data_IF_622279076461
#
_entry.id   IF_622279076461
#
_cell.length_a   1.000
_cell.length_b   1.000
_cell.length_c   1.000
_cell.angle_alpha   90.00
_cell.angle_beta   90.00
_cell.angle_gamma   90.00
#
_symmetry.space_group_name_H-M   'P 1'
#
loop_
_entity.id
_entity.type
_entity.pdbx_description
1 polymer ?
#
# COMPACT_ATOMS: atom_id res chain seq x y z
N UNK A 1 54.70 -8.61 -26.62
CA UNK A 1 54.35 -8.54 -28.34
C UNK A 1 52.38 -8.24 -28.32
N UNK A 2 52.66 -7.00 -28.22
CA UNK A 2 52.27 -5.85 -29.32
C UNK A 2 50.55 -6.42 -29.68
N UNK A 3 49.45 -5.18 -29.31
CA UNK A 3 48.98 -4.50 -30.79
C UNK A 3 47.76 -5.51 -31.13
N UNK A 4 46.56 -5.53 -30.52
CA UNK A 4 45.64 -4.39 -31.08
C UNK A 4 44.83 -4.11 -32.78
N UNK A 5 42.96 -4.04 -32.64
CA UNK A 5 42.75 -3.37 -33.12
C UNK A 5 42.08 -4.03 -35.05
N UNK A 6 40.83 -3.77 -34.97
CA UNK A 6 39.53 -4.20 -36.15
C UNK A 6 39.51 -4.12 -37.80
N UNK A 7 38.76 -4.94 -38.29
CA UNK A 7 38.55 -3.60 -39.33
C UNK A 7 36.96 -3.00 -39.50
N UNK A 8 36.90 -2.11 -40.02
CA UNK A 8 35.77 -1.20 -40.79
C UNK A 8 35.28 -1.48 -41.98
N UNK A 9 34.79 -1.73 -42.17
CA UNK A 9 34.35 -1.75 -43.46
C UNK A 9 32.43 -1.17 -44.23
N UNK A 10 33.14 0.31 -44.90
CA UNK A 10 32.32 1.06 -45.32
C UNK A 10 31.06 0.58 -46.78
N UNK A 11 29.99 0.72 -46.54
CA UNK A 11 29.27 0.60 -47.79
C UNK A 11 28.13 1.80 -47.53
N UNK A 12 27.85 2.97 -48.62
CA UNK A 12 27.30 3.91 -48.83
C UNK A 12 26.12 4.07 -49.85
N UNK A 13 25.15 4.72 -49.14
CA UNK A 13 23.85 5.25 -50.29
C UNK A 13 23.48 4.69 -51.65
N UNK A 14 22.12 5.36 -51.63
CA UNK A 14 21.30 5.74 -52.40
C UNK A 14 19.68 5.46 -52.04
N UNK A 15 19.26 6.49 -51.26
CA UNK A 15 18.85 7.71 -51.91
C UNK A 15 17.52 7.92 -52.62
N UNK A 16 16.20 8.73 -52.32
CA UNK A 16 14.83 9.16 -52.62
C UNK A 16 13.73 8.11 -52.80
N UNK A 17 12.65 9.15 -51.86
CA UNK A 17 11.81 9.44 -52.94
C UNK A 17 11.41 9.66 -51.10
N UNK A 18 10.49 11.50 -51.66
CA UNK A 18 10.21 12.56 -50.46
C UNK A 18 8.47 12.28 -50.41
N UNK A 19 7.46 12.48 -49.33
CA UNK A 19 6.26 13.36 -50.03
C UNK A 19 6.06 13.90 -48.23
N UNK A 20 6.44 15.00 -48.45
CA UNK A 20 6.20 16.46 -46.93
C UNK A 20 4.60 16.54 -47.25
N UNK A 21 4.13 16.56 -45.97
CA UNK A 21 2.99 16.78 -45.38
C UNK A 21 3.19 17.65 -44.13
N UNK A 22 2.65 18.87 -44.05
CA UNK A 22 2.39 20.03 -43.21
C UNK A 22 1.97 19.43 -42.03
N UNK A 23 1.95 19.70 -40.53
CA UNK A 23 1.12 19.63 -39.83
C UNK A 23 0.73 21.20 -39.23
N UNK A 24 -0.54 21.34 -39.46
CA UNK A 24 -1.23 22.75 -39.24
C UNK A 24 -1.81 22.82 -38.09
N UNK A 25 -1.54 23.46 -36.79
CA UNK A 25 -2.18 24.06 -35.87
C UNK A 25 -3.33 23.15 -34.82
N UNK A 26 -2.76 23.52 -33.41
CA UNK A 26 -3.62 23.86 -32.38
C UNK A 26 -4.35 22.27 -31.49
N UNK A 27 -3.89 22.20 -30.42
CA UNK A 27 -4.90 22.78 -29.67
C UNK A 27 -3.99 21.77 -28.53
N UNK A 28 -3.57 22.47 -27.29
CA UNK A 28 -3.36 21.85 -26.10
C UNK A 28 -3.91 21.74 -25.24
N UNK A 29 -4.77 20.45 -24.25
CA UNK A 29 -5.79 20.50 -23.75
C UNK A 29 -4.63 19.86 -22.10
N UNK A 30 -4.71 20.62 -21.03
CA UNK A 30 -4.38 19.57 -19.91
C UNK A 30 -5.84 19.34 -18.80
N UNK A 31 -5.43 18.00 -18.64
CA UNK A 31 -5.95 17.54 -17.85
C UNK A 31 -6.40 15.63 -18.11
N UNK A 32 -5.66 14.52 -17.22
CA UNK A 32 -6.18 14.87 -16.03
C UNK A 32 -5.30 13.71 -15.18
N UNK A 33 -4.52 14.39 -13.45
CA UNK A 33 -4.14 13.42 -13.18
C UNK A 33 -5.16 12.44 -12.28
N UNK A 34 -4.92 11.13 -12.67
CA UNK A 34 -5.25 10.29 -11.77
C UNK A 34 -4.59 10.07 -10.61
N UNK A 35 -5.61 10.29 -9.22
CA UNK A 35 -4.85 10.02 -8.01
C UNK A 35 -4.84 8.66 -7.64
N UNK A 36 -3.96 8.11 -6.92
CA UNK A 36 -3.68 6.39 -6.43
C UNK A 36 -5.13 5.63 -6.65
N UNK A 37 -4.86 4.74 -6.91
CA UNK A 37 -5.61 3.51 -6.62
C UNK A 37 -5.73 2.78 -5.71
N UNK A 38 -5.88 3.18 -4.40
CA UNK A 38 -6.41 2.69 -3.27
C UNK A 38 -7.77 2.17 -3.20
N UNK A 39 -7.70 1.18 -3.45
CA UNK A 39 -9.23 0.08 -3.54
C UNK A 39 -10.56 0.98 -2.63
N UNK A 40 -11.17 2.00 -3.31
CA UNK A 40 -12.09 2.58 -2.68
C UNK A 40 -13.56 2.55 -4.21
N UNK A 41 -14.51 1.95 -4.09
CA UNK A 41 -15.83 2.15 -4.77
C UNK A 41 -15.75 3.26 -4.71
N UNK A 42 -16.30 3.41 -5.93
CA UNK A 42 -17.16 4.63 -6.38
C UNK A 42 -18.78 4.53 -5.85
N UNK A 43 -18.91 4.63 -4.87
CA UNK A 43 -20.26 4.70 -4.53
C UNK A 43 -21.06 6.04 -5.16
N UNK A 44 -22.20 6.19 -6.29
CA UNK A 44 -22.79 7.19 -6.46
C UNK A 44 -24.11 7.07 -5.73
N UNK A 45 -24.87 8.35 -5.09
CA UNK A 45 -26.00 7.79 -4.67
C UNK A 45 -26.82 7.48 -5.43
N UNK A 46 -28.00 6.36 -4.93
CA UNK A 46 -28.92 5.42 -5.43
C UNK A 46 -30.01 6.85 -4.74
N UNK A 47 -30.89 7.07 -5.57
CA UNK A 47 -32.45 7.54 -5.19
C UNK A 47 -33.06 6.43 -6.18
N UNK A 48 -33.59 5.86 -4.77
CA UNK A 48 -34.75 4.66 -5.51
C UNK A 48 -35.85 5.49 -5.30
N UNK A 49 -36.47 5.11 -6.60
CA UNK A 49 -37.69 5.43 -7.20
C UNK A 49 -37.92 4.34 -7.42
N UNK A 50 -39.31 4.10 -6.55
CA UNK A 50 -40.33 2.73 -6.81
C UNK A 50 -41.16 3.61 -6.25
N UNK A 51 -42.53 4.37 -6.63
CA UNK A 51 -43.69 4.37 -6.28
C UNK A 51 -44.66 2.90 -6.22
N UNK A 52 -44.86 2.78 -5.07
CA UNK A 52 -46.39 1.87 -5.54
C UNK A 52 -47.20 2.60 -4.35
N UNK A 53 -48.43 3.30 -5.14
CA UNK A 53 -49.56 3.59 -4.47
C UNK A 53 -50.57 2.93 -3.93
N UNK A 54 -50.99 3.43 -2.81
CA UNK A 54 -52.29 3.25 -1.82
C UNK A 54 -52.66 4.73 -1.41
N UNK A 55 -54.09 5.20 -1.62
CA UNK A 55 -54.34 6.35 -1.35
C UNK A 55 -55.28 6.11 -0.04
N UNK A 56 -55.54 7.40 0.64
CA UNK A 56 -55.89 7.79 2.32
C UNK A 56 -56.65 7.49 3.15
N UNK A 57 -56.23 7.27 4.58
CA UNK A 57 -57.16 7.88 5.29
C UNK A 57 -56.81 9.52 6.23
N UNK A 58 -57.95 10.37 6.01
CA UNK A 58 -57.46 11.86 6.08
C UNK A 58 -57.57 11.83 7.95
N UNK A 59 -56.38 12.57 8.67
CA UNK A 59 -56.96 13.47 9.61
C UNK A 59 -56.13 14.59 9.17
N UNK A 60 -56.64 15.40 9.46
CA UNK A 60 -56.31 17.22 9.27
C UNK A 60 -55.10 17.73 10.34
N UNK A 61 -54.15 18.04 9.80
CA UNK A 61 -52.95 18.86 10.62
C UNK A 61 -52.93 20.45 9.25
N UNK A 62 -52.96 21.49 9.79
CA UNK A 62 -52.62 22.24 8.82
C UNK A 62 -51.39 23.06 8.55
N UNK A 63 -51.63 23.40 7.35
CA UNK A 63 -49.50 23.85 6.93
C UNK A 63 -49.33 24.62 7.89
N UNK A 64 -47.95 24.58 8.65
CA UNK A 64 -47.11 25.82 9.20
C UNK A 64 -46.15 25.28 7.96
N UNK A 65 -46.71 26.57 7.31
CA UNK A 65 -45.14 27.03 6.28
C UNK A 65 -44.09 27.93 7.03
N UNK A 66 -42.93 27.35 7.32
CA UNK A 66 -41.92 27.78 8.00
C UNK A 66 -41.04 26.86 6.86
N UNK A 67 -40.71 27.89 5.61
CA UNK A 67 -39.50 28.10 4.88
C UNK A 67 -38.06 27.42 6.33
N UNK A 68 -38.15 26.24 6.06
CA UNK A 68 -36.22 26.50 6.89
C UNK A 68 -35.75 27.05 6.10
N UNK A 69 -34.67 27.62 6.46
CA UNK A 69 -33.47 28.18 5.65
C UNK A 69 -32.52 26.63 6.11
N UNK A 70 -31.72 26.15 4.92
CA UNK A 70 -30.61 24.88 5.14
C UNK A 70 -29.57 25.61 5.98
N UNK A 71 -30.15 24.40 7.20
CA UNK A 71 -28.60 24.48 7.68
C UNK A 71 -26.96 24.74 7.43
N UNK A 72 -26.58 25.76 7.77
CA UNK A 72 -25.51 26.19 6.74
C UNK A 72 -24.53 25.59 6.82
N UNK A 73 -24.65 24.27 7.34
CA UNK A 73 -23.28 22.98 7.82
C UNK A 73 -23.37 22.14 6.85
N UNK A 74 -24.84 22.33 6.57
CA UNK A 74 -24.92 20.62 5.65
C UNK A 74 -24.46 21.43 3.75
N UNK A 75 -24.92 22.43 3.41
CA UNK A 75 -24.24 23.09 2.63
C UNK A 75 -22.21 23.03 2.21
N UNK A 76 -21.95 23.32 3.81
CA UNK A 76 -20.39 23.31 3.51
C UNK A 76 -19.97 22.13 3.85
N UNK A 77 -20.71 20.53 4.40
CA UNK A 77 -20.31 19.34 4.04
C UNK A 77 -20.45 19.23 2.57
N UNK A 78 -21.30 19.56 2.03
CA UNK A 78 -20.46 19.21 0.24
C UNK A 78 -19.93 19.96 -0.27
N UNK A 79 -19.72 21.24 0.10
CA UNK A 79 -18.73 22.16 -0.23
C UNK A 79 -17.30 21.41 -0.48
N UNK A 80 -16.84 20.83 1.06
CA UNK A 80 -15.87 20.14 1.60
C UNK A 80 -15.51 18.57 0.62
N UNK A 81 -16.87 17.61 0.23
CA UNK A 81 -16.96 16.81 0.15
C UNK A 81 -16.42 17.17 -1.32
N UNK A 82 -16.88 18.19 -2.32
CA UNK A 82 -16.65 18.41 -3.28
C UNK A 82 -15.12 18.83 -3.47
N UNK A 83 -14.46 19.70 -2.97
CA UNK A 83 -13.43 19.85 -2.94
C UNK A 83 -12.34 18.31 -2.50
N UNK A 84 -13.16 17.07 -1.81
CA UNK A 84 -11.71 16.47 -1.47
C UNK A 84 -12.33 15.72 -2.90
N UNK A 85 -13.53 15.72 -3.45
CA UNK A 85 -13.48 14.86 -4.77
C UNK A 85 -12.47 15.56 -5.61
N UNK A 86 -12.42 16.38 -6.14
CA UNK A 86 -11.33 17.42 -6.81
C UNK A 86 -9.52 17.14 -6.01
N UNK A 87 -9.71 16.33 -4.74
CA UNK A 87 -8.58 15.91 -4.31
C UNK A 87 -7.66 16.89 -3.83
N UNK A 88 -8.01 17.91 -3.48
CA UNK A 88 -7.77 19.52 -2.59
C UNK A 88 -8.22 19.08 -1.26
N UNK A 89 -7.58 18.02 -0.15
CA UNK A 89 -8.35 17.73 0.83
C UNK A 89 -7.51 18.91 1.68
N UNK A 90 -6.70 19.72 1.28
CA UNK A 90 -6.79 20.96 1.79
C UNK A 90 -7.57 21.94 2.23
N UNK A 91 -8.62 22.50 1.19
CA UNK A 91 -9.72 23.06 1.07
C UNK A 91 -10.92 22.50 1.43
N UNK A 92 -11.12 20.83 1.36
CA UNK A 92 -11.93 20.18 2.13
C UNK A 92 -12.00 20.29 3.38
N UNK A 93 -10.93 19.84 4.51
CA UNK A 93 -10.52 20.31 5.62
C UNK A 93 -11.26 21.67 5.94
N UNK A 94 -10.48 22.86 5.53
CA UNK A 94 -10.94 23.99 5.67
C UNK A 94 -12.45 24.34 5.92
N UNK A 95 -13.21 23.77 4.64
CA UNK A 95 -14.30 23.44 4.67
C UNK A 95 -15.29 22.99 5.35
N UNK A 96 -14.59 21.92 6.04
CA UNK A 96 -15.16 20.79 7.32
C UNK A 96 -15.12 21.69 8.77
N UNK A 97 -13.81 23.07 8.97
CA UNK A 97 -13.73 23.55 10.16
C UNK A 97 -14.44 24.78 9.97
N UNK A 98 -15.47 25.13 8.99
CA UNK A 98 -16.24 26.03 9.10
C UNK A 98 -17.98 25.64 9.96
N UNK A 99 -17.76 23.99 10.22
CA UNK A 99 -19.12 23.60 11.17
C UNK A 99 -18.79 23.67 12.55
N UNK A 100 -19.45 24.69 12.89
CA UNK A 100 -19.82 24.91 14.32
C UNK A 100 -21.25 24.32 14.91
N UNK A 101 -21.81 23.79 15.47
CA UNK A 101 -20.38 22.60 15.97
C UNK A 101 -20.74 21.40 15.06
N UNK A 102 -18.86 20.78 15.30
CA UNK A 102 -18.81 19.84 14.87
C UNK A 102 -19.74 19.15 14.87
N UNK A 103 -20.29 18.38 13.59
CA UNK A 103 -21.33 17.03 13.30
C UNK A 103 -20.32 15.85 13.10
N UNK A 104 -21.12 14.97 13.41
CA UNK A 104 -20.35 13.27 12.70
C UNK A 104 -19.74 13.57 11.67
N UNK A 105 -20.89 13.97 10.20
CA UNK A 105 -20.25 13.87 8.69
C UNK A 105 -18.77 14.82 8.86
N UNK A 106 -18.92 16.10 9.72
CA UNK A 106 -18.15 17.04 9.21
C UNK A 106 -16.81 16.38 9.54
N UNK A 107 -16.96 16.03 11.27
CA UNK A 107 -15.42 15.12 11.62
C UNK A 107 -14.91 13.66 10.68
N UNK A 108 -16.18 12.80 10.25
CA UNK A 108 -15.39 11.97 9.20
C UNK A 108 -14.99 11.88 7.97
N UNK A 109 -16.08 13.14 7.71
CA UNK A 109 -15.09 13.69 6.25
C UNK A 109 -14.01 14.51 6.80
N UNK A 110 -13.59 15.03 7.21
CA UNK A 110 -12.25 15.84 7.80
C UNK A 110 -11.49 14.80 8.04
N UNK A 111 -11.42 13.59 8.90
CA UNK A 111 -10.49 12.57 9.21
C UNK A 111 -10.19 12.04 7.88
N UNK A 112 -10.89 11.93 7.15
CA UNK A 112 -10.95 11.01 5.94
C UNK A 112 -10.19 11.84 4.76
N UNK A 113 -10.31 13.18 4.60
CA UNK A 113 -9.51 14.49 3.80
C UNK A 113 -8.45 13.95 4.98
N UNK A 114 -7.43 14.07 6.08
CA UNK A 114 -6.88 13.95 6.45
C UNK A 114 -6.14 12.78 6.28
N UNK A 115 -6.36 11.51 6.24
CA UNK A 115 -5.63 9.91 5.72
C UNK A 115 -5.11 10.57 4.24
N UNK A 116 -6.16 11.54 3.36
CA UNK A 116 -5.95 11.49 2.08
C UNK A 116 -4.45 12.30 1.77
N UNK A 117 -4.35 13.09 3.11
CA UNK A 117 -2.90 13.94 2.86
C UNK A 117 -1.92 13.01 3.51
N UNK A 118 -1.93 12.04 3.69
CA UNK A 118 -1.02 10.60 4.11
C UNK A 118 0.27 11.36 4.95
N UNK A 119 -0.15 12.87 5.57
CA UNK A 119 1.08 12.85 6.02
C UNK A 119 1.13 12.54 7.71
N UNK A 120 2.17 12.23 8.18
CA UNK A 120 2.18 10.96 9.69
C UNK A 120 1.21 11.73 10.95
N UNK A 121 2.09 13.67 10.69
CA UNK A 121 1.35 14.37 11.97
C UNK A 121 -0.37 14.59 11.28
N UNK A 122 -0.70 14.79 10.11
CA UNK A 122 -2.42 14.58 10.24
C UNK A 122 -3.10 13.31 10.51
N UNK A 123 -2.26 11.72 10.40
CA UNK A 123 -2.96 10.84 10.60
C UNK A 123 -3.53 11.30 12.25
N UNK A 124 -2.82 11.52 13.26
CA UNK A 124 -3.77 11.72 14.48
C UNK A 124 -4.50 12.37 14.58
N UNK A 125 -4.61 13.26 13.70
CA UNK A 125 -5.71 14.38 13.78
C UNK A 125 -7.33 13.25 12.86
N UNK A 126 -6.95 12.97 12.35
CA UNK A 126 -7.45 11.36 11.38
C UNK A 126 -8.37 10.95 12.56
N UNK A 127 -7.13 10.07 13.54
CA UNK A 127 -7.87 9.53 14.59
C UNK A 127 -8.69 10.16 15.62
N UNK A 128 -8.52 11.24 15.79
CA UNK A 128 -9.15 12.20 16.77
C UNK A 128 -10.30 12.94 16.37
N UNK A 129 -10.78 12.96 15.12
CA UNK A 129 -11.57 13.24 14.13
C UNK A 129 -12.75 12.17 14.04
N UNK A 130 -12.11 11.17 13.95
CA UNK A 130 -12.89 9.87 14.17
C UNK A 130 -13.66 8.88 15.38
N UNK A 131 -12.96 9.27 16.30
CA UNK A 131 -12.94 9.48 18.03
C UNK A 131 -14.37 10.23 18.09
N UNK A 132 -14.65 11.50 18.25
CA UNK A 132 -15.30 12.39 18.07
C UNK A 132 -16.36 12.41 17.41
N UNK A 133 -16.53 11.92 16.16
CA UNK A 133 -17.54 11.52 15.50
C UNK A 133 -18.05 9.76 16.12
N UNK A 134 -17.31 9.08 16.50
CA UNK A 134 -17.78 7.75 17.05
C UNK A 134 -18.78 8.15 18.98
N UNK A 135 -18.44 9.30 19.20
CA UNK A 135 -19.00 9.90 20.68
C UNK A 135 -19.95 10.81 20.70
N UNK A 136 -20.00 10.91 19.30
CA UNK A 136 -21.31 11.71 18.68
C UNK A 136 -22.40 10.83 18.33
N UNK A 137 -22.34 9.71 18.31
CA UNK A 137 -23.05 8.72 17.82
C UNK A 137 -23.79 8.01 18.76
N UNK A 138 -24.90 7.67 18.62
CA UNK A 138 -26.08 7.28 20.04
C UNK A 138 -25.62 5.70 19.80
N UNK A 139 -25.99 5.13 18.57
CA UNK A 139 -25.80 3.61 18.02
C UNK A 139 -24.64 3.65 16.84
N UNK A 140 -24.11 2.35 17.26
CA UNK A 140 -23.04 1.81 15.61
C UNK A 140 -24.03 2.75 14.44
N UNK A 141 -22.90 3.47 13.91
CA UNK A 141 -23.25 4.04 12.71
C UNK A 141 -23.89 3.95 11.50
N UNK A 142 -24.74 4.39 10.90
CA UNK A 142 -25.18 4.13 9.47
C UNK A 142 -23.86 3.38 8.56
N UNK A 143 -23.23 4.31 8.42
CA UNK A 143 -21.83 4.14 8.11
C UNK A 143 -21.18 3.50 9.06
N UNK A 144 -20.88 1.59 8.87
CA UNK A 144 -19.79 1.38 9.44
C UNK A 144 -18.12 1.51 9.23
N UNK A 145 -18.11 2.43 7.71
CA UNK A 145 -16.74 2.76 7.62
C UNK A 145 -15.61 3.14 8.27
N UNK A 146 -16.31 3.73 9.09
CA UNK A 146 -15.77 4.98 10.42
C UNK A 146 -14.88 4.09 11.11
N UNK A 147 -15.75 2.73 11.58
CA UNK A 147 -14.38 1.81 11.91
C UNK A 147 -13.37 1.20 11.29
N UNK A 148 -13.59 1.05 9.77
CA UNK A 148 -12.94 0.41 9.14
C UNK A 148 -11.47 1.56 8.75
N UNK A 149 -11.66 3.04 9.50
CA UNK A 149 -10.59 4.13 8.19
C UNK A 149 -10.17 4.48 9.42
N UNK A 150 -11.19 4.28 11.09
CA UNK A 150 -10.23 4.58 11.99
C UNK A 150 -8.64 3.24 12.57
N UNK A 151 -9.26 2.27 12.11
CA UNK A 151 -8.70 1.18 11.95
C UNK A 151 -7.32 1.21 11.04
N UNK A 152 -7.73 1.59 10.04
CA UNK A 152 -6.60 1.82 8.56
C UNK A 152 -5.50 3.01 9.53
N UNK A 153 -5.83 4.09 9.89
CA UNK A 153 -5.56 5.38 10.59
C UNK A 153 -4.28 4.46 11.69
N UNK A 154 -4.88 3.83 12.73
CA UNK A 154 -4.47 3.19 13.89
C UNK A 154 -3.47 2.47 13.33
N UNK A 155 -3.62 1.63 12.20
CA UNK A 155 -2.64 0.38 11.60
C UNK A 155 -1.20 1.43 10.95
N UNK A 156 -1.64 2.78 10.04
CA UNK A 156 -0.60 3.35 9.92
C UNK A 156 0.73 4.00 10.86
N UNK A 157 0.10 3.88 11.67
CA UNK A 157 0.48 5.00 12.57
C UNK A 157 1.47 3.78 14.29
N UNK A 158 0.89 2.82 13.63
CA UNK A 158 1.53 1.44 14.56
C UNK A 158 1.18 1.09 15.75
N UNK A 159 -0.84 1.92 16.01
CA UNK A 159 -1.44 0.97 16.89
C UNK A 159 -2.19 0.12 16.52
N UNK A 160 -1.67 -1.12 16.70
CA UNK A 160 -2.12 -2.21 16.07
C UNK A 160 -3.52 -2.79 16.67
N UNK A 161 -2.88 -3.31 18.12
CA UNK A 161 -4.38 -3.40 18.79
C UNK A 161 -5.48 -2.40 18.65
N UNK A 162 -5.68 -1.48 18.55
CA UNK A 162 -6.48 -0.70 18.27
C UNK A 162 -7.01 -0.84 16.85
N UNK A 163 -6.58 -0.93 16.08
CA UNK A 163 -6.64 -1.60 14.56
C UNK A 163 -7.44 -2.66 14.56
N UNK A 164 -6.97 -3.69 15.33
CA UNK A 164 -7.43 -5.12 15.33
C UNK A 164 -9.13 -5.01 15.61
N UNK A 165 -9.02 -3.88 17.06
CA UNK A 165 -10.71 -3.69 17.71
C UNK A 165 -11.44 -3.00 16.59
N UNK A 166 -11.07 -1.96 15.57
CA UNK A 166 -11.58 -1.46 14.81
C UNK A 166 -11.89 -2.30 13.90
N UNK A 167 -11.23 -2.95 12.90
CA UNK A 167 -11.86 -3.96 12.05
C UNK A 167 -12.44 -4.98 12.57
N UNK A 168 -12.44 -5.19 13.65
CA UNK A 168 -13.57 -6.32 14.67
C UNK A 168 -14.77 -5.92 14.35
N UNK A 169 -14.90 -4.71 14.72
CA UNK A 169 -15.97 -3.74 14.97
C UNK A 169 -16.97 -3.75 13.82
N UNK A 170 -15.98 -3.36 12.83
CA UNK A 170 -16.52 -3.18 11.13
C UNK A 170 -16.87 -4.91 10.64
N UNK A 171 -16.19 -5.66 10.89
CA UNK A 171 -16.49 -7.03 10.32
C UNK A 171 -17.83 -7.61 11.19
N UNK A 172 -17.79 -7.07 12.15
CA UNK A 172 -19.44 -7.67 12.87
C UNK A 172 -20.31 -6.73 12.19
N UNK A 173 -20.60 -5.88 11.99
CA UNK A 173 -21.79 -4.59 11.73
C UNK A 173 -21.86 -4.31 10.08
N UNK A 174 -20.87 -4.48 9.26
CA UNK A 174 -20.95 -4.62 7.77
C UNK A 174 -21.86 -5.70 7.28
N UNK A 175 -22.39 -5.22 6.34
CA UNK A 175 -22.99 -6.49 5.35
C UNK A 175 -22.28 -7.35 5.02
N UNK A 176 -22.69 -8.43 5.23
CA UNK A 176 -21.60 -9.73 4.36
C UNK A 176 -20.74 -9.55 3.49
N UNK A 177 -21.12 -9.10 2.27
CA UNK A 177 -20.62 -8.52 0.96
C UNK A 177 -19.36 -7.28 1.24
N UNK A 178 -19.04 -6.95 2.19
CA UNK A 178 -18.20 -5.88 2.58
C UNK A 178 -17.46 -6.72 3.70
N UNK A 179 -17.75 -7.71 4.73
CA UNK A 179 -16.69 -7.82 5.47
C UNK A 179 -15.63 -8.77 5.04
N UNK A 180 -15.05 -9.44 3.70
CA UNK A 180 -14.07 -9.66 3.44
C UNK A 180 -12.74 -8.56 3.44
N UNK A 181 -12.97 -7.31 3.60
CA UNK A 181 -12.28 -6.46 3.43
C UNK A 181 -11.46 -6.39 4.96
N UNK A 182 -12.25 -6.31 6.16
CA UNK A 182 -12.07 -6.39 7.03
C UNK A 182 -11.22 -7.13 7.40
N UNK A 183 -11.85 -8.17 7.00
CA UNK A 183 -11.08 -9.99 7.54
C UNK A 183 -9.73 -9.37 7.13
N UNK A 184 -9.48 -8.87 5.57
CA UNK A 184 -8.10 -8.85 4.69
C UNK A 184 -7.17 -8.01 5.47
N UNK A 185 -7.68 -6.36 6.27
CA UNK A 185 -7.05 -5.83 6.88
C UNK A 185 -6.49 -6.40 8.07
N UNK A 186 -7.27 -6.87 9.17
CA UNK A 186 -7.09 -7.63 9.98
C UNK A 186 -5.71 -8.46 9.95
N UNK A 187 -5.75 -9.38 8.89
CA UNK A 187 -5.39 -9.92 8.54
C UNK A 187 -3.55 -9.95 8.34
N UNK A 188 -3.35 -8.58 7.46
CA UNK A 188 -2.50 -8.08 7.23
C UNK A 188 -2.12 -7.50 8.50
N UNK A 189 -2.95 -6.67 9.76
CA UNK A 189 -2.31 -6.25 10.83
C UNK A 189 -1.59 -7.61 11.79
N UNK A 190 -2.34 -8.00 12.09
CA UNK A 190 -1.20 -9.95 12.43
C UNK A 190 -0.46 -10.34 11.85
N UNK A 191 -0.61 -10.04 10.69
CA UNK A 191 1.20 -10.25 9.99
C UNK A 191 2.10 -9.23 10.28
N UNK A 192 1.49 -7.86 10.69
CA UNK A 192 2.85 -6.99 11.35
C UNK A 192 2.93 -7.62 12.39
N UNK A 193 2.13 -8.24 13.46
CA UNK A 193 2.25 -8.45 14.81
C UNK A 193 2.34 -10.00 14.93
N UNK A 194 3.26 -10.33 13.79
CA UNK A 194 3.45 -11.45 13.58
C UNK A 194 2.83 -12.67 14.66
N UNK A 195 1.60 -12.57 13.92
CA UNK A 195 0.38 -13.56 14.73
C UNK A 195 -0.13 -13.95 13.80
N UNK A 196 1.10 -14.88 12.73
CA UNK A 196 0.49 -15.20 11.43
C UNK A 196 -0.16 -16.55 11.61
N UNK A 197 -0.69 -16.94 12.87
CA UNK A 197 -1.84 -18.02 12.48
C UNK A 197 -3.56 -17.12 12.11
N UNK A 198 -3.74 -16.03 13.36
CA UNK A 198 -4.73 -15.32 13.27
C UNK A 198 -4.82 -14.97 12.05
N UNK A 199 -3.42 -14.40 11.35
CA UNK A 199 -3.43 -13.49 9.60
C UNK A 199 -3.92 -14.75 8.99
N UNK A 200 -4.01 -16.12 8.99
CA UNK A 200 -4.17 -16.82 8.24
C UNK A 200 -5.40 -17.02 8.00
N UNK A 201 -6.25 -17.16 9.05
CA UNK A 201 -7.65 -17.74 9.42
C UNK A 201 -8.27 -16.47 8.72
N UNK A 202 -7.91 -14.77 9.19
CA UNK A 202 -8.93 -13.67 8.12
C UNK A 202 -8.32 -13.94 7.18
N UNK A 203 -6.91 -14.01 6.33
CA UNK A 203 -6.73 -14.46 4.97
C UNK A 203 -7.90 -15.36 4.06
N UNK A 204 -7.96 -16.85 4.78
CA UNK A 204 -8.59 -17.49 4.28
C UNK A 204 -10.21 -17.25 4.60
N UNK A 205 -10.97 -16.63 5.42
CA UNK A 205 -12.23 -15.79 5.51
C UNK A 205 -12.56 -15.14 4.50
N UNK A 206 -11.46 -13.64 4.16
CA UNK A 206 -11.25 -12.71 3.36
C UNK A 206 -11.67 -13.64 1.87
N UNK A 207 -10.85 -14.66 1.54
CA UNK A 207 -10.84 -15.41 0.06
C UNK A 207 -12.12 -16.08 -0.31
N UNK A 208 -12.27 -17.04 1.22
CA UNK A 208 -14.01 -17.65 0.69
C UNK A 208 -15.24 -17.06 0.60
N UNK A 209 -15.04 -15.47 0.83
CA UNK A 209 -16.25 -14.40 1.04
C UNK A 209 -16.41 -14.05 -0.06
N UNK A 210 -15.06 -13.98 -1.13
CA UNK A 210 -14.97 -13.14 -1.91
C UNK A 210 -13.76 -14.31 -3.30
N UNK A 211 -14.04 -14.97 -3.28
CA UNK A 211 -13.24 -16.27 -4.39
C UNK A 211 -13.30 -15.27 -5.99
N UNK A 212 -14.24 -14.64 -6.48
CA UNK A 212 -13.95 -14.04 -7.48
C UNK A 212 -13.07 -12.85 -7.28
N UNK A 213 -12.05 -12.86 -7.92
CA UNK A 213 -11.41 -11.47 -8.03
C UNK A 213 -10.21 -10.69 -7.48
N UNK A 214 -9.59 -11.53 -6.46
CA UNK A 214 -7.91 -10.46 -6.16
C UNK A 214 -7.00 -11.38 -5.92
N UNK A 215 -5.93 -11.39 -7.35
CA UNK A 215 -4.87 -12.06 -7.06
C UNK A 215 -4.04 -11.15 -5.41
N UNK A 216 -4.31 -10.36 -4.91
CA UNK A 216 -3.85 -9.47 -3.87
C UNK A 216 -4.22 -9.99 -2.65
N UNK A 217 -5.73 -11.21 -3.03
CA UNK A 217 -5.74 -12.55 -1.47
C UNK A 217 -5.13 -13.18 -1.64
N UNK A 218 -4.84 -14.06 -2.49
CA UNK A 218 -3.82 -15.14 -2.99
C UNK A 218 -2.69 -14.82 -2.53
N UNK A 219 -2.02 -13.91 -3.38
CA UNK A 219 -0.86 -13.51 -2.46
C UNK A 219 -0.37 -12.73 -1.38
N UNK A 220 -1.84 -12.43 -0.16
CA UNK A 220 -1.29 -12.20 0.97
C UNK A 220 -1.54 -13.35 1.72
N UNK A 221 -2.06 -14.17 1.84
CA UNK A 221 -2.45 -15.91 1.88
C UNK A 221 -0.96 -16.07 1.89
N UNK A 222 -0.64 -16.52 0.46
CA UNK A 222 1.04 -17.59 0.27
C UNK A 222 1.98 -15.96 1.09
N UNK A 223 1.94 -15.60 1.29
CA UNK A 223 3.07 -14.53 2.05
C UNK A 223 3.05 -15.08 3.76
N UNK A 224 1.23 -15.18 4.32
CA UNK A 224 1.29 -15.27 4.97
C UNK A 224 1.87 -16.61 5.24
N UNK A 225 1.62 -17.92 4.27
CA UNK A 225 2.06 -19.01 4.87
C UNK A 225 4.18 -19.02 4.93
N UNK A 226 4.55 -18.15 4.19
CA UNK A 226 5.81 -18.01 4.27
C UNK A 226 6.41 -17.73 4.93
N UNK A 227 5.64 -16.22 5.58
CA UNK A 227 5.82 -15.73 6.92
C UNK A 227 5.50 -16.91 8.21
N UNK A 228 5.13 -17.80 8.49
CA UNK A 228 5.05 -18.60 9.10
C UNK A 228 6.05 -19.72 8.66
N UNK A 229 7.11 -20.25 7.85
CA UNK A 229 7.71 -20.77 7.71
C UNK A 229 7.05 -22.08 7.07
N UNK A 230 5.68 -22.00 7.01
CA UNK A 230 5.32 -23.06 6.22
C UNK A 230 5.59 -23.06 4.52
N UNK A 231 7.22 -23.13 4.45
CA UNK A 231 7.57 -23.37 2.92
C UNK A 231 6.49 -24.16 2.06
N UNK A 232 6.37 -24.81 1.96
CA UNK A 232 5.44 -26.05 1.36
C UNK A 232 4.12 -25.36 0.52
N UNK A 233 3.42 -24.96 1.77
CA UNK A 233 1.93 -24.73 1.95
C UNK A 233 2.04 -23.38 0.77
N UNK A 234 3.59 -22.41 1.29
CA UNK A 234 3.72 -20.78 0.73
C UNK A 234 4.19 -21.63 -1.33
N UNK A 235 4.75 -22.10 -1.03
CA UNK A 235 4.95 -22.85 -2.40
C UNK A 235 3.92 -23.32 -3.53
N UNK A 236 3.03 -23.95 -2.91
CA UNK A 236 1.43 -24.28 -3.43
C UNK A 236 0.81 -22.78 -3.44
N UNK A 237 0.68 -22.17 -2.37
CA UNK A 237 -0.03 -21.26 -2.96
C UNK A 237 0.26 -19.74 -4.08
N UNK A 238 1.80 -19.73 -4.21
CA UNK A 238 2.09 -18.99 -5.27
C UNK A 238 1.83 -19.70 -6.34
N UNK A 239 1.87 -20.76 -6.41
CA UNK A 239 1.94 -21.97 -7.66
C UNK A 239 0.05 -21.47 -8.01
N UNK A 240 -0.79 -21.43 -7.16
CA UNK A 240 -2.02 -21.47 -7.28
C UNK A 240 -2.33 -19.84 -7.86
N UNK A 241 -1.52 -18.96 -7.34
CA UNK A 241 -1.41 -17.91 -7.70
C UNK A 241 -1.25 -17.38 -9.48
N UNK A 242 0.19 -17.81 -9.53
CA UNK A 242 0.76 -18.09 -10.69
C UNK A 242 0.11 -19.03 -12.32
N UNK A 243 -1.10 -19.86 -11.92
CA UNK A 243 -1.57 -20.66 -12.55
C UNK A 243 -3.21 -19.78 -12.77
N UNK A 244 -3.53 -19.05 -12.01
CA UNK A 244 -4.68 -18.23 -12.04
C UNK A 244 -4.00 -16.73 -12.92
N UNK A 245 -2.98 -16.69 -13.09
CA UNK A 245 -2.84 -15.56 -13.84
C UNK A 245 -2.42 -15.58 -15.05
N UNK A 246 -2.21 -17.16 -15.23
CA UNK A 246 -1.96 -17.52 -16.52
C UNK A 246 -3.25 -18.66 -17.54
N UNK A 247 -4.01 -18.20 -16.67
CA UNK A 247 -5.63 -18.71 -17.75
C UNK A 247 -6.04 -17.91 -18.62
N UNK A 248 -6.42 -18.25 -19.54
CA UNK A 248 -6.16 -17.37 -20.56
C UNK A 248 -7.70 -16.88 -20.93
N UNK A 249 -8.69 -17.48 -19.76
CA UNK A 249 -10.25 -16.93 -19.71
C UNK A 249 -9.91 -16.04 -18.94
N UNK A 250 -9.28 -15.56 -17.88
CA UNK A 250 -9.19 -14.29 -17.36
C UNK A 250 -9.13 -13.43 -17.99
N UNK A 251 -10.63 -12.35 -17.83
CA UNK A 251 -10.82 -11.09 -18.30
C UNK A 251 -9.39 -10.15 -18.28
N UNK A 252 -8.46 -10.34 -17.01
CA UNK A 252 -7.34 -9.70 -16.31
C UNK A 252 -5.95 -9.50 -16.60
N UNK A 253 -6.22 -10.75 -18.34
CA UNK A 253 -4.76 -11.25 -18.57
C UNK A 253 -3.83 -10.01 -18.80
N UNK A 254 -4.56 -8.90 -19.78
CA UNK A 254 -3.57 -7.67 -20.57
C UNK A 254 -3.74 -6.67 -19.34
N UNK A 255 -3.64 -6.45 -17.90
CA UNK A 255 -3.95 -5.71 -17.23
C UNK A 255 -2.17 -5.95 -16.15
N UNK A 256 -2.23 -4.68 -15.29
CA UNK A 256 -1.01 -4.52 -14.97
C UNK A 256 -0.97 -5.51 -13.26
N UNK A 257 -1.89 -5.57 -12.70
CA UNK A 257 -1.72 -6.23 -11.78
C UNK A 257 -1.82 -7.85 -11.50
N UNK A 258 -2.38 -8.23 -12.97
CA UNK A 258 -1.75 -9.80 -13.49
C UNK A 258 -0.34 -10.03 -13.71
N UNK A 259 0.12 -9.23 -14.62
CA UNK A 259 1.64 -9.51 -14.62
C UNK A 259 2.38 -8.84 -13.73
N UNK A 260 1.94 -8.32 -13.01
CA UNK A 260 2.52 -7.73 -11.38
C UNK A 260 2.60 -8.66 -10.46
N UNK A 261 1.64 -9.61 -10.14
CA UNK A 261 1.43 -10.46 -9.15
C UNK A 261 2.06 -11.89 -9.90
N UNK A 262 1.78 -11.72 -10.67
CA UNK A 262 2.61 -13.16 -11.74
C UNK A 262 4.09 -13.13 -12.07
N UNK A 263 4.32 -12.29 -12.03
CA UNK A 263 6.15 -11.47 -11.33
C UNK A 263 6.17 -11.85 -10.17
N UNK A 264 5.78 -11.53 -8.87
CA UNK A 264 6.04 -11.89 -8.14
C UNK A 264 5.53 -13.44 -7.35
N UNK A 265 4.46 -13.87 -7.92
CA UNK A 265 4.39 -15.23 -7.68
C UNK A 265 5.57 -16.51 -8.24
N UNK A 266 5.90 -15.68 -9.89
CA UNK A 266 7.25 -16.15 -10.15
C UNK A 266 8.52 -16.13 -9.54
N UNK A 267 8.55 -15.24 -8.85
CA UNK A 267 9.71 -14.37 -8.32
C UNK A 267 10.16 -15.97 -6.72
N UNK A 268 8.98 -15.98 -6.11
CA UNK A 268 9.17 -16.29 -4.94
C UNK A 268 9.11 -17.88 -5.13
N UNK A 269 8.56 -18.13 -6.06
CA UNK A 269 8.96 -19.97 -6.95
C UNK A 269 10.03 -19.73 -7.09
N UNK A 270 11.49 -18.89 -7.23
CA UNK A 270 12.51 -18.65 -8.03
C UNK A 270 12.91 -19.05 -9.51
N UNK A 271 11.22 -19.07 -10.54
CA UNK A 271 11.66 -18.45 -11.76
C UNK A 271 11.99 -17.28 -11.67
N UNK A 272 13.34 -16.83 -12.07
CA UNK A 272 13.60 -15.30 -11.89
C UNK A 272 13.22 -14.98 -13.37
N UNK A 273 13.68 -15.86 -14.41
CA UNK A 273 13.54 -15.78 -15.85
C UNK A 273 11.92 -15.35 -16.01
N UNK A 274 11.06 -15.67 -15.72
CA UNK A 274 9.84 -15.11 -15.96
C UNK A 274 9.17 -14.38 -15.20
N UNK A 275 9.72 -14.27 -13.82
CA UNK A 275 9.72 -12.63 -13.15
C UNK A 275 9.94 -11.46 -13.30
N UNK A 276 11.08 -11.68 -14.14
CA UNK A 276 11.48 -10.52 -14.60
C UNK A 276 11.46 -9.97 -16.08
N UNK A 277 10.82 -11.28 -16.48
CA UNK A 277 9.57 -10.82 -18.11
C UNK A 277 8.41 -10.40 -17.73
N UNK A 278 7.63 -10.44 -16.75
CA UNK A 278 6.21 -10.18 -16.20
C UNK A 278 6.05 -8.97 -15.48
N UNK A 279 7.35 -8.68 -14.92
CA UNK A 279 7.35 -7.23 -14.52
C UNK A 279 7.78 -6.28 -15.45
N UNK A 280 8.33 -6.77 -16.50
CA UNK A 280 8.85 -5.49 -17.71
C UNK A 280 7.36 -5.40 -18.56
N UNK A 281 6.43 -6.54 -18.47
CA UNK A 281 5.47 -6.05 -19.27
C UNK A 281 4.18 -6.14 -18.13
N UNK A 282 4.65 -6.01 -16.92
CA UNK A 282 3.43 -4.61 -16.21
C UNK A 282 4.00 -3.08 -16.20
N UNK A 283 5.25 -3.18 -16.30
CA UNK A 283 5.62 -1.62 -16.33
C UNK A 283 5.13 -0.87 -17.18
N UNK A 284 4.68 -1.88 -18.66
CA UNK A 284 4.32 -1.39 -20.03
C UNK A 284 2.81 -0.76 -19.51
N UNK A 285 2.13 -1.08 -18.79
CA UNK A 285 0.76 -0.82 -18.06
C UNK A 285 0.61 -0.36 -17.32
N UNK A 286 1.56 0.47 -16.62
CA UNK A 286 1.88 1.10 -15.13
C UNK A 286 1.53 2.41 -15.46
N UNK A 287 0.21 2.40 -14.98
CA UNK A 287 -0.04 4.07 -15.13
C UNK A 287 -0.17 5.19 -13.99
N UNK A 288 0.68 5.12 -12.83
CA UNK A 288 0.77 5.15 -11.88
C UNK A 288 2.60 5.67 -11.27
N UNK A 289 3.04 6.52 -10.73
CA UNK A 289 4.31 6.93 -10.55
C UNK A 289 4.72 5.49 -9.31
N UNK A 290 3.39 5.21 -8.40
CA UNK A 290 3.56 4.22 -7.40
C UNK A 290 4.25 2.78 -8.18
N UNK A 291 2.86 2.39 -9.07
CA UNK A 291 3.42 1.64 -9.81
C UNK A 291 4.52 1.22 -10.58
N UNK A 292 4.93 2.30 -11.38
CA UNK A 292 6.18 2.30 -11.91
C UNK A 292 7.16 1.91 -10.73
N UNK A 293 6.94 2.52 -9.31
CA UNK A 293 8.13 2.27 -8.67
C UNK A 293 8.02 0.71 -7.55
N UNK A 294 7.31 0.60 -7.11
CA UNK A 294 6.94 -0.87 -7.07
C UNK A 294 7.44 -1.87 -7.97
N UNK A 295 6.96 -2.18 -9.28
CA UNK A 295 7.41 -2.93 -10.60
C UNK A 295 9.01 -2.69 -10.49
N UNK A 296 9.64 -1.75 -10.49
CA UNK A 296 11.02 -1.47 -10.27
C UNK A 296 11.83 -1.93 -9.65
N UNK A 297 11.18 -1.94 -8.32
CA UNK A 297 11.94 -2.22 -7.33
C UNK A 297 11.96 -3.88 -7.37
N UNK A 298 11.16 -4.44 -7.57
CA UNK A 298 10.70 -6.25 -7.83
C UNK A 298 11.66 -6.19 -9.27
N UNK A 299 11.78 -5.56 -10.03
CA UNK A 299 13.21 -5.99 -11.31
C UNK A 299 14.32 -5.99 -10.45
N UNK A 300 14.67 -4.83 -9.81
CA UNK A 300 15.67 -4.71 -9.04
C UNK A 300 16.46 -5.88 -8.26
N UNK A 301 15.32 -6.07 -7.36
CA UNK A 301 15.44 -7.31 -6.55
C UNK A 301 15.83 -8.87 -7.86
N UNK A 302 14.86 -9.08 -9.01
CA UNK A 302 14.93 -10.41 -9.55
C UNK A 302 16.20 -10.11 -10.33
N UNK A 303 17.25 -9.03 -11.10
CA UNK A 303 18.01 -8.50 -10.98
C UNK A 303 19.54 -9.29 -10.22
N UNK A 304 19.00 -8.81 -8.83
CA UNK A 304 19.95 -9.14 -7.72
C UNK A 304 19.89 -10.55 -7.50
N UNK A 305 18.94 -11.63 -7.86
CA UNK A 305 18.64 -12.74 -7.38
C UNK A 305 19.29 -13.35 -8.93
N UNK A 306 19.37 -13.67 -9.89
CA UNK A 306 20.25 -13.58 -11.04
C UNK A 306 21.59 -12.90 -11.12
N UNK A 307 22.15 -11.97 -9.49
CA UNK A 307 23.55 -12.18 -9.71
C UNK A 307 24.46 -10.72 -10.39
N UNK A 308 23.08 -9.85 -11.03
CA UNK A 308 23.33 -8.45 -11.81
C UNK A 308 23.18 -7.47 -10.70
N UNK A 309 24.06 -7.54 -9.94
CA UNK A 309 24.46 -6.42 -8.86
C UNK A 309 24.55 -5.22 -9.15
N UNK A 310 25.02 -4.64 -9.46
CA UNK A 310 25.35 -3.59 -10.77
C UNK A 310 23.94 -2.99 -11.34
N UNK A 311 23.44 -3.54 -11.78
CA UNK A 311 22.08 -3.48 -12.26
C UNK A 311 20.90 -3.41 -11.49
N UNK A 312 20.62 -4.19 -10.84
CA UNK A 312 19.64 -4.08 -9.40
C UNK A 312 20.29 -2.91 -8.49
N UNK A 313 21.11 -2.34 -8.22
CA UNK A 313 21.40 -0.95 -7.21
C UNK A 313 21.13 0.13 -8.64
N UNK A 314 21.19 -0.02 -10.26
CA UNK A 314 20.63 1.46 -10.79
C UNK A 314 19.10 0.90 -10.61
N UNK A 315 18.57 -0.01 -10.92
CA UNK A 315 16.81 0.11 -10.52
C UNK A 315 16.63 0.33 -9.62
N UNK A 316 17.14 0.04 -8.23
CA UNK A 316 16.91 0.90 -6.65
C UNK A 316 16.89 2.42 -6.54
N UNK A 317 18.12 3.05 -7.65
CA UNK A 317 18.18 4.09 -7.39
C UNK A 317 16.97 4.85 -8.44
N UNK A 318 16.61 4.19 -9.61
CA UNK A 318 15.45 4.78 -10.54
C UNK A 318 14.21 4.66 -9.22
N UNK A 319 13.83 3.60 -8.54
CA UNK A 319 13.04 3.94 -7.20
C UNK A 319 12.83 5.44 -6.87
N UNK A 320 14.38 5.53 -6.30
CA UNK A 320 14.04 6.82 -5.43
C UNK A 320 13.96 8.01 -6.19
N UNK A 321 13.77 7.64 -7.33
CA UNK A 321 13.81 8.94 -7.91
C UNK A 321 12.54 9.08 -8.25
N UNK A 322 11.52 8.02 -8.23
CA UNK A 322 10.13 8.15 -8.63
C UNK A 322 9.70 8.07 -7.16
N UNK A 323 10.02 7.83 -6.29
CA UNK A 323 9.27 8.33 -4.92
C UNK A 323 10.98 7.93 -3.56
N UNK A 324 10.94 9.60 -3.33
CA UNK A 324 12.16 9.40 -3.03
C UNK A 324 12.09 8.80 -1.30
N UNK A 325 11.19 8.77 -0.68
CA UNK A 325 10.56 8.04 0.68
C UNK A 325 10.80 6.62 0.82
N UNK A 326 10.85 5.50 -0.49
CA UNK A 326 10.56 4.55 -0.79
C UNK A 326 11.31 3.18 0.45
N UNK A 327 10.92 3.37 1.47
CA UNK A 327 12.02 2.74 2.64
C UNK A 327 12.24 1.71 2.40
N UNK A 328 11.78 0.92 1.50
CA UNK A 328 12.33 -0.78 1.47
C UNK A 328 13.49 -0.47 -0.14
N UNK A 329 13.25 0.53 -0.72
CA UNK A 329 14.81 1.13 -1.58
C UNK A 329 15.39 1.65 -0.71
N UNK A 330 15.49 1.88 -0.01
CA UNK A 330 16.42 2.57 0.78
C UNK A 330 17.34 1.40 1.53
N UNK A 331 16.60 0.23 2.12
CA UNK A 331 17.01 -0.53 3.04
C UNK A 331 18.07 -1.60 1.76
N UNK A 332 17.60 -1.93 0.79
CA UNK A 332 17.80 -3.53 -0.11
C UNK A 332 19.26 -2.26 -0.51
N UNK A 333 19.04 -1.15 -0.99
CA UNK A 333 20.46 -0.02 -1.89
C UNK A 333 21.23 -0.53 -0.43
N UNK A 334 20.95 -0.01 1.01
CA UNK A 334 21.90 0.16 1.98
C UNK A 334 22.95 -1.16 1.97
N UNK A 335 21.91 -2.46 1.93
CA UNK A 335 22.48 -3.78 1.80
C UNK A 335 23.47 -3.91 1.20
N UNK A 336 22.74 -4.12 -0.31
CA UNK A 336 23.73 -4.42 -1.65
C UNK A 336 25.05 -3.16 -1.76
N UNK A 337 24.88 -2.51 -1.36
CA UNK A 337 26.31 -1.06 -1.20
C UNK A 337 27.34 -1.48 0.16
N UNK A 338 26.44 -2.38 0.86
CA UNK A 338 27.35 -2.55 2.49
C UNK A 338 28.32 -3.59 1.98
N UNK A 339 28.24 -4.38 0.87
CA UNK A 339 29.11 -5.85 0.76
C UNK A 339 30.63 -5.15 -0.49
N UNK A 340 30.23 -3.58 -0.86
CA UNK A 340 31.14 -2.78 -1.49
C UNK A 340 31.75 -1.51 -0.55
N UNK A 341 33.31 -2.23 0.01
CA UNK A 341 33.79 -1.18 0.99
C UNK A 341 33.86 0.15 0.53
N UNK A 342 34.11 0.72 -1.24
CA UNK A 342 33.88 1.88 -1.26
C UNK A 342 32.73 2.25 -1.56
N UNK A 343 31.98 1.17 -1.00
CA UNK A 343 30.30 2.15 -1.09
C UNK A 343 29.55 2.36 0.16
N UNK A 344 30.37 1.90 1.58
CA UNK A 344 30.13 1.61 2.71
C UNK A 344 29.93 2.78 3.35
N UNK A 345 29.89 4.41 2.96
CA UNK A 345 29.20 5.57 3.41
C UNK A 345 27.79 5.85 2.63
N UNK A 346 27.59 5.19 1.83
CA UNK A 346 26.32 5.48 1.02
C UNK A 346 25.76 4.22 1.57
N UNK A 347 26.13 3.33 1.73
CA UNK A 347 25.59 2.13 2.44
C UNK A 347 24.66 2.46 3.70
N UNK A 348 25.64 3.32 4.32
CA UNK A 348 25.42 3.88 5.96
C UNK A 348 24.21 4.92 6.11
N UNK A 349 24.33 5.43 5.06
CA UNK A 349 23.06 6.88 4.65
C UNK A 349 21.73 6.02 4.26
N UNK A 350 21.60 5.19 2.96
CA UNK A 350 20.61 4.39 2.91
C UNK A 350 20.24 3.75 3.88
N UNK A 351 20.82 2.79 5.01
CA UNK A 351 20.55 2.29 5.92
C UNK A 351 19.70 3.02 7.47
N UNK A 352 20.39 3.94 6.98
CA UNK A 352 20.04 5.11 8.50
C UNK A 352 18.56 6.29 7.88
N UNK A 353 18.27 6.49 6.52
CA UNK A 353 17.10 6.83 6.16
C UNK A 353 16.00 5.75 6.36
N UNK A 354 16.16 4.51 5.84
CA UNK A 354 15.49 2.94 6.20
C UNK A 354 14.77 3.34 7.64
N UNK A 355 16.10 3.52 8.44
CA UNK A 355 15.84 3.46 9.98
C UNK A 355 14.71 4.71 10.62
N UNK A 356 15.18 5.60 9.96
CA UNK A 356 14.08 7.20 10.45
C UNK A 356 12.43 6.86 9.84
N UNK A 357 12.55 6.48 8.83
CA UNK A 357 11.33 5.75 8.20
C UNK A 357 10.23 4.88 8.86
N UNK A 358 11.15 4.02 9.09
CA UNK A 358 10.90 2.93 9.97
C UNK A 358 11.44 2.53 11.44
N UNK A 359 11.27 3.24 12.27
CA UNK A 359 11.99 3.19 13.56
C UNK A 359 11.88 1.90 14.72
N UNK A 360 10.67 1.23 13.99
CA UNK A 360 10.08 0.07 15.03
C UNK A 360 11.08 -1.48 13.96
N UNK A 361 11.61 -1.66 13.31
CA UNK A 361 12.27 -2.29 12.45
C UNK A 361 13.93 -2.92 13.12
N UNK A 362 13.80 -3.80 13.90
CA UNK A 362 14.95 -4.38 14.64
C UNK A 362 16.07 -4.69 13.40
N UNK A 363 15.66 -5.20 12.23
CA UNK A 363 16.16 -5.86 11.56
C UNK A 363 17.07 -4.42 10.77
N UNK A 364 16.48 -3.58 10.09
CA UNK A 364 17.23 -2.46 10.00
C UNK A 364 18.60 -1.98 10.58
N UNK A 365 18.30 -1.72 12.20
CA UNK A 365 19.55 -1.69 12.89
C UNK A 365 20.40 -2.11 13.11
N UNK A 366 19.82 -4.21 13.06
CA UNK A 366 20.97 -4.82 12.96
C UNK A 366 21.65 -4.69 11.47
N UNK A 367 21.57 -4.50 10.70
CA UNK A 367 22.20 -4.40 9.43
C UNK A 367 23.12 -3.25 9.36
N UNK A 368 22.50 -2.16 9.96
CA UNK A 368 23.29 -0.72 10.07
C UNK A 368 24.57 -1.02 11.17
N UNK A 369 24.50 -1.58 12.57
CA UNK A 369 25.18 -2.18 13.41
C UNK A 369 26.63 -3.09 12.90
N UNK A 370 26.05 -4.29 11.59
CA UNK A 370 26.89 -4.94 10.90
C UNK A 370 28.02 -4.45 9.94
N UNK A 371 27.33 -3.16 9.34
CA UNK A 371 28.10 -1.95 8.72
C UNK A 371 28.81 -1.13 9.59
N UNK A 372 28.91 -0.94 10.85
CA UNK A 372 29.41 0.04 11.66
C UNK A 372 30.52 -0.57 11.92
N UNK A 373 30.07 -2.50 12.01
CA UNK A 373 31.31 -3.33 12.47
C UNK A 373 32.27 -3.23 11.54
N UNK A 374 32.30 -3.66 9.96
CA UNK A 374 32.79 -3.26 9.21
C UNK A 374 33.69 -2.31 8.85
N UNK A 375 32.99 -1.39 9.50
CA UNK A 375 33.89 0.18 9.13
C UNK A 375 34.76 0.29 10.22
N UNK A 376 35.01 -0.50 11.35
CA UNK A 376 35.60 -0.69 12.47
C UNK A 376 34.77 0.29 13.87
N UNK A 377 33.69 0.75 13.36
CA UNK A 377 33.00 1.69 14.09
C UNK A 377 32.44 1.06 15.30
N UNK A 378 32.85 1.18 16.22
CA UNK A 378 32.68 -0.52 17.52
C UNK A 378 31.28 0.49 18.27
N UNK A 379 31.61 1.26 18.71
CA UNK A 379 30.86 1.82 19.33
C UNK A 379 29.16 1.86 19.10
N UNK A 380 29.66 2.75 17.59
CA UNK A 380 27.82 2.58 16.95
C UNK A 380 27.48 1.42 16.64
N UNK A 381 27.78 0.53 16.27
CA UNK A 381 27.86 -1.06 15.96
C UNK A 381 27.00 -1.63 17.25
N UNK A 382 27.53 -1.43 18.59
CA UNK A 382 27.13 -1.95 20.26
C UNK A 382 25.42 -1.32 20.54
N UNK A 383 25.56 0.15 20.08
CA UNK A 383 24.42 1.42 20.22
C UNK A 383 23.21 0.58 19.14
N UNK A 384 23.55 0.30 18.30
CA UNK A 384 22.92 -0.06 17.06
C UNK A 384 22.11 -1.33 17.26
N UNK A 385 22.82 -2.80 17.79
CA UNK A 385 22.76 -3.96 18.21
C UNK A 385 21.62 -4.12 19.49
N UNK A 386 22.21 -3.27 20.41
CA UNK A 386 21.46 -2.84 21.63
C UNK A 386 20.19 -2.50 21.52
N UNK A 387 20.05 -1.55 21.03
CA UNK A 387 18.68 -0.70 19.99
C UNK A 387 17.82 -2.18 19.26
N UNK A 388 17.96 -2.50 18.74
CA UNK A 388 17.85 -3.89 18.10
C UNK A 388 17.23 -5.07 18.71
N UNK A 389 17.95 -5.53 20.01
CA UNK A 389 17.22 -6.18 20.96
C UNK A 389 16.37 -5.64 21.50
N UNK A 390 16.19 -4.23 21.91
CA UNK A 390 15.26 -3.69 22.44
C UNK A 390 13.92 -3.61 21.96
N UNK A 391 13.98 -3.89 20.55
CA UNK A 391 13.08 -3.27 19.69
C UNK A 391 11.95 -5.19 19.60
N UNK A 392 12.88 -5.66 19.65
CA UNK A 392 12.75 -7.15 19.71
C UNK A 392 11.55 -7.52 20.84
N UNK A 393 12.29 -7.19 22.04
CA UNK A 393 12.08 -7.54 23.20
C UNK A 393 10.22 -6.75 23.60
N UNK A 394 10.12 -5.55 22.69
CA UNK A 394 9.34 -4.82 23.36
C UNK A 394 7.95 -5.27 22.27
N UNK A 395 8.02 -6.09 21.06
CA UNK A 395 7.43 -6.37 19.93
C UNK A 395 7.14 -7.45 20.42
N UNK A 396 7.94 -8.35 20.97
CA UNK A 396 7.41 -10.05 21.83
C UNK A 396 6.50 -9.76 23.09
N UNK A 397 7.01 -8.77 23.76
CA UNK A 397 5.90 -8.54 24.84
C UNK A 397 4.35 -7.62 24.40
N UNK A 398 4.69 -7.40 23.46
CA UNK A 398 3.15 -7.22 22.76
C UNK A 398 2.53 -8.41 22.53
N UNK A 399 3.18 -9.43 21.79
CA UNK A 399 2.92 -10.73 21.56
C UNK A 399 2.76 -11.63 22.02
N UNK A 400 3.59 -11.70 22.93
CA UNK A 400 3.35 -12.96 24.53
C UNK A 400 3.13 -12.30 25.70
N UNK A 401 1.56 -12.38 26.05
CA UNK A 401 1.66 -13.06 27.05
C UNK A 401 1.77 -14.68 27.25
N UNK A 402 2.57 -15.02 27.48
CA UNK A 402 3.31 -16.21 27.65
C UNK A 402 4.26 -16.54 27.05
N UNK A 403 5.56 -17.21 27.09
CA UNK A 403 6.37 -18.26 27.25
C UNK A 403 7.64 -18.49 26.52
N UNK A 404 8.55 -17.66 25.84
CA UNK A 404 9.82 -18.72 25.42
C UNK A 404 10.32 -18.70 24.66
N UNK A 405 11.42 -17.91 24.63
CA UNK A 405 13.33 -18.88 24.09
C UNK A 405 13.84 -18.94 22.27
N UNK A 406 14.40 -18.23 21.82
CA UNK A 406 15.46 -19.02 21.36
C UNK A 406 15.49 -19.46 20.33
N UNK A 407 15.21 -18.71 18.76
CA UNK A 407 16.55 -19.29 17.64
C UNK A 407 16.86 -18.72 17.07
N UNK A 408 18.59 -18.76 17.05
CA UNK A 408 19.28 -18.33 16.67
C UNK A 408 19.72 -19.01 15.48
N UNK A 409 19.79 -18.39 14.02
CA UNK A 409 19.99 -19.11 12.70
C UNK A 409 19.53 -19.21 11.55
N UNK A 410 19.53 -17.96 10.77
CA UNK A 410 19.02 -18.23 9.22
C UNK A 410 17.54 -17.61 8.95
N UNK A 411 17.30 -16.32 8.70
CA UNK A 411 16.03 -15.73 8.29
C UNK A 411 16.54 -15.01 6.64
N UNK A 412 16.65 -15.92 5.79
CA UNK A 412 16.38 -16.08 4.52
C UNK A 412 14.77 -15.43 4.51
N UNK A 413 14.90 -14.49 4.64
CA UNK A 413 13.26 -14.21 4.19
C UNK A 413 13.24 -12.46 3.97
N UNK A 414 13.58 -12.13 2.18
CA UNK A 414 13.11 -10.73 2.05
C UNK A 414 12.07 -10.22 2.33
N UNK A 415 11.99 -9.08 3.19
CA UNK A 415 11.13 -7.70 2.87
C UNK A 415 10.85 -7.06 1.82
#
# INVERSE_FOLDING_TARGET
>A
MMIAERPRSLFRSKNKNKVDVEPDSNRITPRTQMKSDAFMLKEKPIHDTSATTVAPTTTTYAPRTTQSEPIDGSNKIEEGRLEASKGNYIGAIAKFNEISPATFDSLYYRGCAYLQLGEFFQIKNAIEDFNQALKLSETPPEDVNIYYKRAFACQLIGRFSEAIIDYSMFIECSPSNKQHKGYLSRGLVHTELQEYDKALEDMRQANEMNPQLDMYYMYCLARAHAALGNTSEAQREFKELADYCQNEHSHSKHTYDNHFYYGIASYELNDYSVALQEFIEALNYANTQQQQADTKFYIGLTRYALGSIDDAIKDLEHVLKLDVNHKRAHFRLGMMKSENENLHSQALRHLTQAHQMTPQKSSILYERGNLHHKMGQLDACVHDKRLALKLEQTNVDQSTSRDFYEVRHTFFFEW
#
